data_IF_841864954583
#
_entry.id   IF_841864954583
#
_cell.length_a   1.000
_cell.length_b   1.000
_cell.length_c   1.000
_cell.angle_alpha   90.00
_cell.angle_beta   90.00
_cell.angle_gamma   90.00
#
_symmetry.space_group_name_H-M   'P 1'
#
loop_
_entity.id
_entity.type
_entity.pdbx_description
1 polymer ?
#
# COMPACT_ATOMS: atom_id res chain seq x y z
N UNK A 1 -34.82 23.21 20.37
CA UNK A 1 -33.19 23.41 20.75
C UNK A 1 -32.82 22.77 19.32
N UNK A 2 -33.13 22.80 18.22
CA UNK A 2 -32.27 23.04 17.04
C UNK A 2 -32.07 24.41 16.72
N UNK A 3 -30.59 24.78 15.58
CA UNK A 3 -30.66 24.07 14.66
C UNK A 3 -28.88 23.65 14.13
N UNK A 4 -28.32 23.02 14.56
CA UNK A 4 -26.68 22.65 14.24
C UNK A 4 -26.87 21.81 12.71
N UNK A 5 -27.56 21.95 11.54
CA UNK A 5 -27.65 21.02 10.63
C UNK A 5 -27.57 22.23 9.76
N UNK A 6 -27.29 23.41 9.67
CA UNK A 6 -27.23 24.68 8.61
C UNK A 6 -25.64 24.73 7.96
N UNK A 7 -24.63 23.82 8.57
CA UNK A 7 -23.19 24.21 8.28
C UNK A 7 -22.41 23.58 7.22
N UNK A 8 -23.86 22.75 6.59
CA UNK A 8 -23.02 21.29 5.58
C UNK A 8 -23.29 22.08 3.80
N UNK A 9 -23.71 22.69 3.77
CA UNK A 9 -23.69 23.04 2.17
C UNK A 9 -23.19 24.05 1.83
N UNK A 10 -21.83 24.31 2.19
CA UNK A 10 -21.47 25.60 1.38
C UNK A 10 -19.50 25.42 0.30
N UNK A 11 -19.48 23.96 0.53
CA UNK A 11 -18.81 23.74 -0.55
C UNK A 11 -18.43 22.84 -1.79
N UNK A 12 -19.44 23.24 -2.64
CA UNK A 12 -19.72 22.38 -4.15
C UNK A 12 -19.49 23.28 -5.04
N UNK A 13 -18.99 24.14 -5.00
CA UNK A 13 -19.02 24.75 -6.61
C UNK A 13 -17.53 26.02 -6.62
N UNK A 14 -16.36 25.23 -6.73
CA UNK A 14 -15.09 25.87 -7.57
C UNK A 14 -14.89 24.49 -8.44
N UNK A 15 -14.73 25.06 -9.82
CA UNK A 15 -14.77 24.53 -10.93
C UNK A 15 -13.39 23.56 -11.38
N UNK A 16 -13.14 22.92 -11.73
CA UNK A 16 -13.06 22.25 -12.76
C UNK A 16 -11.23 22.55 -13.34
N UNK A 17 -10.69 21.58 -12.33
CA UNK A 17 -8.95 21.30 -12.84
C UNK A 17 -8.57 19.79 -12.17
N UNK A 18 -9.31 18.52 -12.74
CA UNK A 18 -9.06 17.39 -12.52
C UNK A 18 -7.87 17.52 -13.81
N UNK A 19 -6.49 17.66 -13.36
CA UNK A 19 -4.98 17.30 -13.91
C UNK A 19 -5.20 15.53 -14.33
N UNK A 20 -5.46 15.17 -15.43
CA UNK A 20 -5.40 14.37 -15.98
C UNK A 20 -4.12 14.29 -16.35
N UNK A 21 -3.17 13.23 -15.26
CA UNK A 21 -1.78 12.74 -15.45
C UNK A 21 -1.98 12.31 -17.04
N UNK A 22 -0.73 12.80 -17.81
CA UNK A 22 -0.60 12.20 -18.97
C UNK A 22 0.20 11.02 -18.61
N UNK A 23 -0.64 9.73 -19.13
CA UNK A 23 -0.12 8.72 -19.43
C UNK A 23 0.52 8.45 -20.50
N UNK A 24 2.22 8.94 -20.76
CA UNK A 24 2.64 8.72 -21.94
C UNK A 24 2.47 7.83 -22.27
N UNK A 25 2.46 7.22 -23.45
CA UNK A 25 2.20 6.32 -24.68
C UNK A 25 3.62 6.33 -25.16
N UNK A 26 4.31 5.33 -24.47
CA UNK A 26 5.35 5.03 -24.89
C UNK A 26 5.43 3.87 -25.01
N UNK A 27 4.86 3.29 -26.06
CA UNK A 27 5.07 1.68 -26.74
C UNK A 27 6.73 1.12 -26.60
N UNK A 28 6.99 1.24 -25.79
CA UNK A 28 8.55 0.70 -25.23
C UNK A 28 8.49 -0.88 -24.91
N UNK A 29 9.86 -1.60 -25.67
CA UNK A 29 9.81 -2.88 -24.87
C UNK A 29 9.08 -3.44 -23.73
N UNK A 30 8.46 -4.20 -23.34
CA UNK A 30 7.93 -4.71 -22.07
C UNK A 30 9.96 -5.13 -21.17
N UNK A 31 9.58 -3.92 -20.54
CA UNK A 31 11.15 -3.90 -19.73
C UNK A 31 10.48 -4.54 -18.57
N UNK A 32 11.69 -5.62 -17.92
CA UNK A 32 10.87 -6.51 -16.38
C UNK A 32 10.72 -5.22 -15.45
N UNK A 33 9.85 -5.28 -14.63
CA UNK A 33 9.22 -4.88 -14.05
C UNK A 33 10.26 -4.36 -12.78
N UNK A 34 10.58 -3.43 -12.05
CA UNK A 34 11.66 -3.65 -11.25
C UNK A 34 10.63 -2.44 -10.07
N UNK A 35 10.57 -3.07 -9.08
CA UNK A 35 9.60 -2.14 -7.82
C UNK A 35 10.45 -1.31 -7.28
N UNK A 36 10.02 -0.76 -6.76
CA UNK A 36 10.30 0.77 -6.03
C UNK A 36 10.72 0.16 -4.84
N UNK A 37 11.77 1.16 -3.98
CA UNK A 37 12.23 1.30 -2.91
C UNK A 37 11.05 0.59 -1.75
N UNK A 38 10.46 1.58 -1.55
CA UNK A 38 8.83 1.96 -0.83
C UNK A 38 7.96 0.57 -0.55
N UNK A 39 7.98 0.07 -2.05
CA UNK A 39 7.03 -1.16 -2.36
C UNK A 39 7.71 -2.60 -2.12
N UNK A 40 9.10 -2.45 -2.21
CA UNK A 40 9.90 -3.35 -1.09
C UNK A 40 9.88 -3.70 0.29
N UNK A 41 9.91 -2.32 1.14
CA UNK A 41 9.82 -2.05 2.32
C UNK A 41 8.60 -2.01 2.50
N UNK A 42 7.13 -1.84 2.27
CA UNK A 42 5.70 -2.11 2.19
C UNK A 42 5.94 -3.41 2.08
N UNK A 43 6.09 -4.74 1.31
CA UNK A 43 6.15 -5.74 1.48
C UNK A 43 6.72 -6.66 2.44
N UNK A 44 8.44 -6.24 3.10
CA UNK A 44 8.82 -6.64 4.13
C UNK A 44 7.88 -6.21 5.50
N UNK A 45 7.71 -5.07 5.63
CA UNK A 45 6.65 -4.58 6.83
C UNK A 45 5.80 -5.57 6.85
N UNK A 46 4.90 -5.72 5.93
CA UNK A 46 3.85 -7.06 5.94
C UNK A 46 4.24 -8.04 6.38
N UNK A 47 5.30 -9.02 6.07
CA UNK A 47 6.04 -10.22 6.36
C UNK A 47 6.60 -10.22 8.23
N UNK A 48 6.84 -8.63 8.55
CA UNK A 48 7.06 -9.11 9.46
C UNK A 48 6.05 -9.09 10.76
N UNK A 49 4.50 -8.43 10.26
CA UNK A 49 3.96 -8.03 10.61
C UNK A 49 2.84 -9.88 10.84
N UNK A 50 3.31 -10.49 9.96
CA UNK A 50 2.66 -11.69 9.57
C UNK A 50 3.41 -12.82 10.94
N UNK A 51 4.56 -12.49 10.40
CA UNK A 51 5.55 -13.29 11.65
C UNK A 51 4.87 -13.05 13.02
N UNK A 52 4.84 -11.36 13.48
CA UNK A 52 4.39 -11.66 14.78
C UNK A 52 3.63 -11.74 15.00
N UNK A 53 2.16 -11.97 14.15
CA UNK A 53 0.97 -12.52 14.48
C UNK A 53 1.11 -14.37 14.72
N UNK A 54 2.12 -14.81 13.95
CA UNK A 54 2.02 -16.66 13.83
C UNK A 54 2.80 -16.77 15.19
N UNK A 55 3.67 -15.89 15.69
CA UNK A 55 4.41 -16.19 17.11
C UNK A 55 3.08 -16.09 18.05
N UNK A 56 2.38 -15.11 18.14
CA UNK A 56 1.39 -14.62 19.05
C UNK A 56 0.59 -15.85 18.74
N UNK A 57 0.33 -16.69 17.96
CA UNK A 57 -0.83 -17.72 18.05
C UNK A 57 -0.43 -18.72 17.92
N UNK A 58 1.03 -19.53 18.74
CA UNK A 58 1.63 -19.99 18.33
C UNK A 58 1.72 -21.66 17.11
N UNK A 59 1.74 -20.41 16.11
CA UNK A 59 1.85 -20.91 14.92
C UNK A 59 3.52 -21.20 14.45
N UNK A 60 4.19 -22.16 14.69
CA UNK A 60 5.20 -22.00 14.14
C UNK A 60 5.77 -22.70 13.08
N UNK A 61 5.05 -23.21 12.40
CA UNK A 61 5.49 -23.94 10.90
C UNK A 61 5.05 -22.74 10.61
N UNK A 62 3.94 -21.45 10.65
CA UNK A 62 4.27 -20.06 10.04
C UNK A 62 5.14 -19.30 9.68
N UNK A 63 5.54 -19.29 11.54
CA UNK A 63 6.94 -18.35 11.88
C UNK A 63 8.04 -19.04 11.26
N UNK A 64 8.51 -20.32 10.88
CA UNK A 64 9.40 -20.75 10.48
C UNK A 64 9.43 -20.57 8.88
N UNK A 65 8.36 -20.08 7.95
CA UNK A 65 8.08 -19.74 6.76
C UNK A 65 8.42 -18.24 6.69
N UNK A 66 7.86 -17.38 7.19
CA UNK A 66 7.77 -16.21 7.14
C UNK A 66 9.64 -15.84 7.83
N UNK A 67 10.43 -16.39 8.31
CA UNK A 67 11.37 -16.13 8.44
C UNK A 67 12.50 -16.57 7.28
N UNK A 68 12.18 -17.06 6.89
CA UNK A 68 12.59 -17.55 5.43
C UNK A 68 12.76 -16.84 4.56
N UNK A 69 11.69 -16.73 4.49
CA UNK A 69 10.86 -15.40 3.31
C UNK A 69 11.22 -14.19 3.35
N UNK A 70 11.00 -13.97 4.83
CA UNK A 70 12.10 -12.53 4.66
C UNK A 70 13.85 -12.36 4.54
N UNK A 71 14.53 -13.54 4.68
CA UNK A 71 15.51 -13.70 4.09
C UNK A 71 15.94 -13.67 2.61
N UNK A 72 15.03 -14.16 1.68
CA UNK A 72 14.84 -14.20 0.23
C UNK A 72 14.60 -12.88 -0.43
N UNK A 73 13.55 -12.14 0.50
CA UNK A 73 13.42 -10.69 0.49
C UNK A 73 14.41 -9.83 0.62
N UNK A 74 15.63 -10.14 0.97
CA UNK A 74 17.11 -9.29 1.08
C UNK A 74 18.24 -9.54 -0.22
N UNK A 75 18.16 -11.20 -0.58
CA UNK A 75 19.44 -11.76 -1.41
C UNK A 75 18.47 -11.21 -2.92
#
# INVERSE_FOLDING_TARGET
MPPIVLIAWLVCTACGRQSTPAAGSGAGSADAYVPGLGEMMSLQQMRHVKLWFAGQAENWDLAAYEVDELGEGFD
#
